data_IF_211730475072
#
_entry.id   IF_211730475072
#
_cell.length_a   1.000
_cell.length_b   1.000
_cell.length_c   1.000
_cell.angle_alpha   90.00
_cell.angle_beta   90.00
_cell.angle_gamma   90.00
#
_symmetry.space_group_name_H-M   'P 1'
#
loop_
_entity.id
_entity.type
_entity.pdbx_description
1 polymer ?
#
# COMPACT_ATOMS: atom_id res chain seq x y z
N UNK A 1 -1.02 -5.92 2.29
CA UNK A 1 -1.70 -6.79 0.96
C UNK A 1 -2.90 -5.27 1.28
N UNK A 2 -3.52 -4.60 0.75
CA UNK A 2 -4.56 -4.09 0.30
C UNK A 2 -5.63 -4.63 0.04
N UNK A 3 -7.12 -4.45 0.03
CA UNK A 3 -8.34 -5.13 -0.74
C UNK A 3 -8.95 -3.80 -1.07
N UNK A 4 -9.99 -3.82 -1.44
CA UNK A 4 -11.10 -2.93 -2.11
C UNK A 4 -12.42 -2.93 -0.93
N UNK A 5 -13.21 -2.16 -1.40
CA UNK A 5 -13.45 -1.57 -0.05
C UNK A 5 -14.93 -2.28 0.17
N UNK A 6 -15.61 -2.79 -1.11
CA UNK A 6 -16.56 -4.11 -1.46
C UNK A 6 -15.82 -4.91 -0.31
N UNK A 7 -14.50 -5.41 -0.77
CA UNK A 7 -14.04 -6.83 0.32
C UNK A 7 -13.94 -6.58 1.88
N UNK A 8 -13.79 -5.26 1.82
CA UNK A 8 -13.05 -4.96 3.71
C UNK A 8 -15.08 -4.53 4.34
N UNK A 9 -15.92 -4.29 3.68
CA UNK A 9 -17.29 -4.56 4.16
C UNK A 9 -17.58 -5.85 4.49
N UNK A 10 -17.24 -6.87 3.54
CA UNK A 10 -17.74 -8.41 4.03
C UNK A 10 -16.66 -8.92 5.51
N UNK A 11 -15.56 -8.60 5.29
CA UNK A 11 -14.66 -8.41 6.54
C UNK A 11 -15.52 -7.87 7.94
N UNK A 12 -16.22 -6.67 7.56
CA UNK A 12 -17.00 -6.08 8.21
C UNK A 12 -17.85 -6.78 8.95
N UNK A 13 -18.67 -7.34 8.16
CA UNK A 13 -20.20 -7.88 8.52
C UNK A 13 -19.62 -9.24 8.94
N UNK A 14 -18.33 -9.77 9.26
CA UNK A 14 -17.96 -10.95 9.65
C UNK A 14 -17.52 -10.41 11.24
N UNK A 15 -17.63 -9.39 10.92
CA UNK A 15 -17.51 -9.05 12.63
C UNK A 15 -18.36 -8.31 13.30
N UNK A 16 -19.36 -8.70 12.51
CA UNK A 16 -20.75 -7.86 13.36
C UNK A 16 -20.76 -6.12 13.45
N UNK A 17 -20.12 -5.58 12.26
CA UNK A 17 -20.85 -4.16 12.10
C UNK A 17 -21.32 -3.89 10.77
N UNK A 18 -22.32 -3.03 11.35
CA UNK A 18 -23.43 -2.54 10.22
C UNK A 18 -22.56 -1.80 9.31
N UNK A 19 -22.93 -2.19 7.97
CA UNK A 19 -22.44 -1.78 6.82
C UNK A 19 -23.53 -1.80 5.49
N UNK A 20 -23.88 -1.11 4.96
CA UNK A 20 -24.95 -0.69 3.33
C UNK A 20 -25.03 -2.15 2.70
N UNK A 21 -26.04 -1.98 2.84
CA UNK A 21 -26.11 -3.82 1.41
C UNK A 21 -25.41 -3.02 -0.11
N UNK A 22 -24.58 -3.39 -0.27
CA UNK A 22 -23.71 -3.17 -1.49
C UNK A 22 -23.76 -4.79 -2.42
N UNK A 23 -23.46 -4.37 -3.84
CA UNK A 23 -23.29 -5.69 -4.47
C UNK A 23 -22.23 -5.44 -5.91
N UNK A 24 -20.98 -5.90 -5.60
CA UNK A 24 -19.91 -5.35 -6.84
C UNK A 24 -20.50 -5.92 -8.25
N UNK A 25 -19.66 -4.65 -9.13
CA UNK A 25 -20.35 -5.23 -10.72
C UNK A 25 -19.13 -5.26 -11.42
N UNK A 26 -18.87 -5.77 -12.35
CA UNK A 26 -17.78 -5.71 -13.22
C UNK A 26 -17.84 -5.72 -15.12
N UNK A 27 -19.16 -5.00 -14.93
CA UNK A 27 -19.46 -4.49 -16.29
C UNK A 27 -20.87 -3.52 -16.07
N UNK A 28 -20.98 -2.40 -16.70
CA UNK A 28 -22.82 -1.86 -16.62
C UNK A 28 -23.84 -2.83 -16.51
N UNK A 29 -23.81 -3.78 -17.07
CA UNK A 29 -25.03 -4.52 -17.43
C UNK A 29 -25.26 -4.97 -15.51
N UNK A 30 -24.36 -5.53 -15.05
CA UNK A 30 -23.93 -6.23 -13.86
C UNK A 30 -24.31 -4.90 -12.71
N UNK A 31 -23.81 -3.56 -13.03
CA UNK A 31 -24.41 -2.49 -12.23
C UNK A 31 -25.79 -2.23 -12.01
N UNK A 32 -26.80 -2.16 -12.79
CA UNK A 32 -27.78 -2.18 -13.25
C UNK A 32 -28.81 -3.65 -12.46
N UNK A 33 -28.38 -4.68 -12.89
CA UNK A 33 -28.64 -5.60 -12.22
C UNK A 33 -28.69 -5.58 -10.83
N UNK A 34 -27.28 -5.33 -10.13
CA UNK A 34 -27.06 -5.16 -8.67
C UNK A 34 -27.87 -3.89 -8.25
N UNK A 35 -28.37 -2.89 -8.20
CA UNK A 35 -29.50 -1.93 -8.31
C UNK A 35 -30.99 -2.04 -8.52
N UNK A 36 -31.19 -3.01 -9.13
CA UNK A 36 -32.45 -3.98 -9.27
C UNK A 36 -32.64 -4.94 -8.46
N UNK A 37 -31.66 -5.73 -7.47
CA UNK A 37 -31.84 -6.67 -6.16
C UNK A 37 -31.74 -6.42 -5.55
N UNK A 38 -30.79 -5.04 -5.36
CA UNK A 38 -30.44 -4.18 -3.82
C UNK A 38 -32.33 -3.50 -3.49
N UNK A 39 -32.93 -3.10 -4.58
CA UNK A 39 -34.40 -2.12 -4.35
C UNK A 39 -33.88 -1.25 -4.01
N UNK A 40 -35.46 -0.33 -3.63
CA UNK A 40 -34.95 1.12 -3.19
C UNK A 40 -35.30 1.65 -4.53
N UNK A 41 -35.44 3.05 -4.12
CA UNK A 41 -35.02 4.80 -4.83
C UNK A 41 -33.83 5.19 -5.24
N UNK A 42 -32.74 4.86 -3.89
CA UNK A 42 -31.73 5.67 -4.20
C UNK A 42 -30.28 4.50 -4.13
N UNK A 43 -29.41 4.85 -5.04
CA UNK A 43 -28.18 4.21 -5.03
C UNK A 43 -26.72 4.81 -4.88
N UNK A 44 -26.05 4.34 -4.61
CA UNK A 44 -24.51 4.93 -5.17
C UNK A 44 -23.43 4.14 -5.73
N UNK A 45 -23.27 4.51 -6.75
CA UNK A 45 -22.33 3.95 -7.65
C UNK A 45 -20.75 4.53 -7.36
N UNK A 46 -19.96 3.85 -6.66
CA UNK A 46 -18.50 3.46 -6.24
C UNK A 46 -17.57 2.79 -7.26
N UNK A 47 -16.53 3.41 -7.86
CA UNK A 47 -15.02 2.93 -8.32
C UNK A 47 -14.68 1.99 -7.14
N UNK A 48 -14.09 1.03 -7.57
CA UNK A 48 -13.10 0.31 -7.05
C UNK A 48 -11.68 -0.04 -7.09
N UNK A 49 -10.66 0.82 -6.06
CA UNK A 49 -9.65 1.00 -6.56
C UNK A 49 -9.07 1.22 -5.29
N UNK A 50 -7.60 0.49 -5.30
CA UNK A 50 -7.36 0.73 -3.73
C UNK A 50 -6.50 2.10 -3.25
N UNK A 51 -7.16 2.90 -3.77
CA UNK A 51 -6.88 4.65 -2.99
C UNK A 51 -8.27 5.43 -2.49
N UNK A 52 -7.58 5.96 -1.49
CA UNK A 52 -8.72 6.80 -0.86
C UNK A 52 -9.06 8.65 -1.83
N UNK A 53 -9.98 9.36 -1.39
CA UNK A 53 -10.35 10.64 -2.15
C UNK A 53 -11.08 10.20 -3.47
N UNK A 54 -11.75 9.09 -3.50
CA UNK A 54 -12.64 8.56 -4.40
C UNK A 54 -13.76 9.81 -4.69
N UNK A 55 -14.23 10.02 -4.01
CA UNK A 55 -15.67 11.03 -3.98
C UNK A 55 -15.94 12.27 -5.07
N UNK A 56 -13.98 13.19 -4.17
CA UNK A 56 -13.39 14.25 -4.87
C UNK A 56 -12.52 14.17 -6.06
N UNK A 57 -12.39 12.96 -6.81
CA UNK A 57 -11.70 12.41 -7.90
C UNK A 57 -13.38 12.03 -9.21
N UNK A 58 -14.00 12.16 -8.34
CA UNK A 58 -15.43 11.72 -9.23
C UNK A 58 -15.93 10.04 -9.30
N UNK A 59 -15.36 9.30 -8.68
CA UNK A 59 -15.44 8.27 -8.60
C UNK A 59 -16.35 7.63 -7.79
N UNK A 60 -16.89 8.09 -7.04
CA UNK A 60 -18.52 8.58 -5.97
C UNK A 60 -19.52 8.91 -6.66
N UNK A 61 -20.80 8.49 -7.15
CA UNK A 61 -21.89 9.43 -7.62
C UNK A 61 -23.24 8.97 -7.21
N UNK A 62 -24.16 9.61 -6.80
CA UNK A 62 -25.86 8.89 -6.57
C UNK A 62 -26.31 8.55 -7.61
N UNK A 63 -27.21 7.54 -7.86
CA UNK A 63 -28.10 7.81 -8.66
C UNK A 63 -29.63 7.05 -8.34
N UNK A 64 -30.91 7.74 -8.71
CA UNK A 64 -32.58 7.92 -8.39
C UNK A 64 -32.76 7.17 -9.07
N UNK A 65 -32.64 6.25 -10.41
CA UNK A 65 -33.24 5.80 -11.20
C UNK A 65 -32.09 4.81 -11.56
N UNK A 66 -33.05 3.35 -12.18
CA UNK A 66 -31.86 2.32 -13.25
C UNK A 66 -31.02 3.11 -13.99
N UNK A 67 -31.74 4.19 -15.00
CA UNK A 67 -30.76 4.87 -15.57
C UNK A 67 -30.31 5.42 -15.52
N UNK A 68 -30.38 6.45 -14.39
CA UNK A 68 -28.75 7.36 -13.84
C UNK A 68 -27.92 5.57 -13.16
N UNK A 69 -27.78 4.83 -12.97
CA UNK A 69 -27.27 4.00 -12.27
C UNK A 69 -26.74 3.36 -13.22
N UNK A 70 -26.80 2.90 -14.71
CA UNK A 70 -26.50 2.81 -15.96
C UNK A 70 -25.70 4.51 -16.58
N UNK A 71 -26.27 5.03 -16.34
CA UNK A 71 -25.19 6.56 -16.71
C UNK A 71 -24.07 6.36 -15.74
N UNK A 72 -23.90 6.36 -14.75
CA UNK A 72 -23.12 6.50 -13.41
C UNK A 72 -22.13 5.38 -13.95
N UNK A 73 -22.23 4.20 -13.91
CA UNK A 73 -21.53 3.05 -14.34
C UNK A 73 -21.04 2.86 -15.29
N UNK A 74 -21.40 3.96 -16.42
CA UNK A 74 -20.91 3.99 -18.05
C UNK A 74 -19.57 5.20 -17.34
N UNK A 75 -19.90 5.96 -17.03
CA UNK A 75 -19.00 7.48 -16.73
C UNK A 75 -18.12 6.49 -15.84
N UNK A 76 -17.96 6.27 -14.72
CA UNK A 76 -16.64 5.34 -13.56
C UNK A 76 -16.28 4.54 -14.51
N UNK A 77 -16.80 2.98 -14.87
CA UNK A 77 -16.07 2.03 -15.14
C UNK A 77 -15.22 2.01 -16.23
N UNK A 78 -13.73 1.75 -16.11
CA UNK A 78 -13.26 1.95 -17.47
C UNK A 78 -12.03 3.10 -17.39
N UNK A 79 -12.67 4.60 -16.48
CA UNK A 79 -12.08 5.55 -16.14
C UNK A 79 -10.70 5.46 -15.23
N UNK A 80 -9.76 6.49 -15.84
CA UNK A 80 -8.43 6.76 -15.09
C UNK A 80 -8.88 7.76 -14.13
N UNK A 81 -9.44 7.36 -12.92
CA UNK A 81 -9.30 8.08 -11.82
C UNK A 81 -8.30 8.29 -10.73
N UNK A 82 -8.05 10.03 -10.62
CA UNK A 82 -7.16 10.46 -10.08
C UNK A 82 -7.50 10.99 -9.20
N UNK A 83 -6.77 10.80 -7.90
CA UNK A 83 -6.85 10.91 -6.60
C UNK A 83 -5.48 11.67 -5.96
N UNK A 84 -5.45 12.27 -4.67
CA UNK A 84 -4.59 12.58 -3.74
C UNK A 84 -3.16 11.47 -3.58
N UNK A 85 -4.04 10.19 -3.42
CA UNK A 85 -3.16 8.86 -3.28
C UNK A 85 -2.97 8.18 -4.56
N UNK A 86 -3.57 8.19 -5.74
CA UNK A 86 -3.19 7.79 -7.01
C UNK A 86 -1.73 8.24 -7.63
N UNK A 87 -1.57 9.63 -7.15
CA UNK A 87 -0.63 10.39 -8.11
C UNK A 87 -1.19 10.90 -9.34
N UNK A 88 -0.37 11.75 -10.48
CA UNK A 88 -1.24 12.25 -11.60
C UNK A 88 -1.36 11.00 -12.35
N UNK A 89 -0.48 10.18 -12.55
CA UNK A 89 -1.34 9.13 -13.18
C UNK A 89 -2.61 8.81 -13.08
N UNK A 90 -2.87 8.60 -11.96
CA UNK A 90 -4.64 7.76 -11.81
C UNK A 90 -4.44 6.92 -11.84
N UNK A 91 -5.42 5.68 -11.06
CA UNK A 91 -5.52 4.58 -11.67
C UNK A 91 -6.84 4.32 -11.99
N UNK A 92 -6.72 2.95 -12.79
CA UNK A 92 -7.98 2.61 -13.68
C UNK A 92 -9.12 1.99 -13.14
N UNK A 93 -10.40 2.10 -13.21
CA UNK A 93 -11.63 1.65 -12.37
C UNK A 93 -11.82 0.50 -12.89
N UNK A 94 -11.67 -0.99 -12.51
CA UNK A 94 -12.38 -2.05 -13.12
C UNK A 94 -13.27 -2.75 -12.71
N UNK A 95 -13.87 -2.26 -11.50
CA UNK A 95 -14.88 -2.93 -10.99
C UNK A 95 -15.54 -1.69 -10.37
N UNK A 96 -17.10 -1.68 -9.94
CA UNK A 96 -17.60 -1.14 -9.39
C UNK A 96 -18.18 -1.75 -7.88
N UNK A 97 -18.62 -0.68 -6.78
CA UNK A 97 -20.00 -1.10 -6.15
C UNK A 97 -20.88 -0.68 -5.90
N UNK A 98 -21.91 -1.23 -6.20
CA UNK A 98 -23.29 -0.45 -5.87
C UNK A 98 -23.86 -0.75 -4.77
N UNK A 99 -24.86 0.44 -3.96
CA UNK A 99 -24.74 0.36 -3.11
C UNK A 99 -25.95 0.88 -2.83
N UNK A 100 -26.96 0.46 -1.66
CA UNK A 100 -27.85 1.26 -1.19
C UNK A 100 -27.62 2.66 -0.59
N UNK A 101 -28.19 3.70 -0.81
CA UNK A 101 -28.20 5.20 -0.60
C UNK A 101 -28.62 5.06 1.36
N UNK A 102 -27.88 6.11 1.81
CA UNK A 102 -27.95 6.28 3.16
C UNK A 102 -28.54 7.35 3.84
N UNK A 103 -29.14 8.51 4.87
CA UNK A 103 -29.95 9.39 5.30
C UNK A 103 -28.54 9.91 6.33
N UNK A 104 -27.84 10.21 5.25
CA UNK A 104 -26.49 10.54 6.47
C UNK A 104 -26.73 12.10 7.38
N UNK A 105 -26.73 11.77 8.57
CA UNK A 105 -26.79 13.35 9.16
C UNK A 105 -25.57 13.55 9.87
N UNK A 106 -24.81 12.98 10.68
CA UNK A 106 -23.50 12.88 10.63
C UNK A 106 -22.22 12.27 10.22
N UNK A 107 -21.31 12.66 9.36
CA UNK A 107 -20.31 12.03 9.14
C UNK A 107 -18.84 11.75 10.32
N UNK A 108 -18.63 10.38 10.73
CA UNK A 108 -17.40 10.20 11.58
C UNK A 108 -16.09 10.20 11.22
N UNK A 109 -15.48 10.04 11.75
CA UNK A 109 -13.68 9.30 11.18
C UNK A 109 -13.75 8.14 12.56
N UNK A 110 -13.14 7.14 11.86
CA UNK A 110 -12.39 5.85 12.65
C UNK A 110 -12.08 5.34 12.53
N UNK A 111 -10.28 4.82 13.10
CA UNK A 111 -9.18 4.15 12.20
C UNK A 111 -8.19 3.71 13.37
N UNK A 112 -7.46 2.49 12.95
CA UNK A 112 -6.83 1.97 13.72
C UNK A 112 -5.48 1.32 13.26
N UNK A 113 -4.35 1.31 13.43
CA UNK A 113 -2.41 0.90 13.27
C UNK A 113 -2.32 0.84 14.09
N UNK A 114 -1.02 0.25 13.93
CA UNK A 114 0.28 -0.10 14.96
C UNK A 114 0.93 0.82 14.85
N UNK A 115 0.94 1.33 16.30
CA UNK A 115 1.39 2.86 16.65
C UNK A 115 3.07 1.92 17.16
N UNK A 116 3.88 2.42 16.19
CA UNK A 116 5.85 1.86 16.49
C UNK A 116 6.10 2.59 17.75
N UNK A 117 5.96 3.23 18.27
CA UNK A 117 6.15 4.01 19.51
C UNK A 117 5.81 3.41 20.47
N UNK A 118 4.85 3.43 20.98
CA UNK A 118 4.08 2.63 22.25
C UNK A 118 3.88 1.03 22.01
N UNK A 119 4.28 0.35 20.70
CA UNK A 119 4.06 -0.57 20.95
C UNK A 119 2.89 -1.25 20.58
N UNK A 120 1.34 -0.67 20.44
CA UNK A 120 0.38 -0.91 21.03
C UNK A 120 -0.29 -0.28 19.64
N UNK A 121 -1.86 -0.70 19.56
CA UNK A 121 -2.54 -0.65 18.79
C UNK A 121 -3.25 1.20 18.79
N UNK A 122 -3.12 2.07 17.81
CA UNK A 122 -3.65 3.09 18.35
C UNK A 122 -5.05 3.24 17.60
N UNK A 123 -6.17 3.44 18.55
CA UNK A 123 -7.44 3.97 17.55
C UNK A 123 -7.42 5.46 17.86
N UNK A 124 -7.75 5.61 16.44
CA UNK A 124 -7.59 7.06 16.23
C UNK A 124 -9.53 7.36 16.17
N UNK A 125 -10.06 8.70 16.32
CA UNK A 125 -11.64 8.95 16.33
C UNK A 125 -11.90 9.90 16.43
N UNK A 126 -12.45 10.88 15.13
CA UNK A 126 -12.53 12.44 14.93
C UNK A 126 -13.71 12.45 14.73
N UNK A 127 -14.92 13.94 14.75
CA UNK A 127 -16.13 14.47 14.50
C UNK A 127 -15.78 14.59 12.96
N UNK A 128 -14.57 14.58 12.22
CA UNK A 128 -14.59 15.20 11.50
C UNK A 128 -14.21 13.89 10.09
N UNK A 129 -15.73 13.44 9.62
CA UNK A 129 -15.69 12.43 8.86
C UNK A 129 -15.55 12.78 7.64
N UNK A 130 -15.37 12.15 6.56
CA UNK A 130 -16.01 12.14 5.22
C UNK A 130 -14.35 12.84 4.40
N UNK A 131 -13.45 13.42 5.04
CA UNK A 131 -12.50 14.13 5.17
C UNK A 131 -10.96 13.61 4.79
N UNK A 132 -10.01 13.73 4.47
CA UNK A 132 -8.86 13.71 4.69
C UNK A 132 -8.15 13.66 5.98
N UNK A 133 -8.17 12.50 6.51
CA UNK A 133 -7.66 13.06 8.02
C UNK A 133 -5.87 13.00 8.31
N UNK A 134 -5.40 13.14 7.02
CA UNK A 134 -4.11 13.53 7.38
C UNK A 134 -4.32 14.79 7.07
N UNK A 135 -4.85 15.64 6.42
CA UNK A 135 -5.06 17.15 6.70
C UNK A 135 -5.53 17.81 7.97
N UNK A 136 -6.64 16.63 8.43
CA UNK A 136 -6.96 17.35 9.80
C UNK A 136 -5.87 16.67 10.96
N UNK A 137 -4.95 16.22 10.72
CA UNK A 137 -3.57 15.71 11.53
C UNK A 137 -2.82 16.77 11.92
N UNK A 138 -2.66 17.02 10.58
CA UNK A 138 -1.60 18.27 10.20
C UNK A 138 -2.02 19.56 10.56
N UNK A 139 -3.26 19.88 10.42
CA UNK A 139 -3.91 21.61 11.04
C UNK A 139 -4.77 21.56 11.85
N UNK A 140 -5.53 20.47 12.90
CA UNK A 140 -6.30 20.34 13.84
C UNK A 140 -5.99 18.94 14.33
N UNK A 141 -4.99 18.87 15.05
CA UNK A 141 -4.33 17.72 15.60
C UNK A 141 -4.98 17.40 17.14
N UNK A 142 -5.95 18.47 17.82
CA UNK A 142 -6.62 18.09 18.87
C UNK A 142 -8.28 17.76 18.70
N UNK A 143 -8.49 17.54 17.18
CA UNK A 143 -9.80 16.95 16.41
C UNK A 143 -9.80 15.49 16.74
N UNK A 144 -8.66 14.82 17.09
CA UNK A 144 -8.36 13.64 16.37
C UNK A 144 -7.97 12.87 18.02
N UNK A 145 -9.22 12.21 18.89
CA UNK A 145 -8.85 11.49 19.95
C UNK A 145 -7.91 10.09 19.28
N UNK A 146 -6.98 9.83 20.45
CA UNK A 146 -6.40 8.88 20.36
C UNK A 146 -6.68 7.98 21.43
N UNK A 147 -6.54 6.89 21.29
CA UNK A 147 -6.73 5.74 22.60
C UNK A 147 -5.86 4.88 22.15
N UNK A 148 -4.51 4.68 22.92
CA UNK A 148 -3.79 3.03 22.48
C UNK A 148 -3.92 1.78 23.61
N UNK A 149 -4.41 1.09 22.64
CA UNK A 149 -4.94 -0.12 23.50
C UNK A 149 -4.01 -1.16 23.54
N UNK A 150 -3.92 -1.69 24.95
CA UNK A 150 -2.99 -2.86 25.34
C UNK A 150 -3.39 -4.22 25.18
N UNK A 151 -2.44 -4.60 24.13
CA UNK A 151 -2.40 -5.67 23.79
C UNK A 151 -3.01 -7.22 24.43
N UNK A 152 -2.80 -7.11 25.75
CA UNK A 152 -2.90 -7.87 26.96
C UNK A 152 -4.57 -7.58 27.29
N UNK A 153 -5.23 -6.44 27.33
CA UNK A 153 -6.60 -6.15 28.01
C UNK A 153 -7.27 -6.18 26.50
N UNK A 154 -6.96 -5.99 25.46
CA UNK A 154 -7.92 -5.40 24.46
C UNK A 154 -8.44 -4.14 24.65
N UNK A 155 -9.44 -3.84 23.87
CA UNK A 155 -10.40 -2.56 24.27
C UNK A 155 -11.64 -3.18 24.75
N UNK A 156 -11.86 -1.91 25.98
CA UNK A 156 -12.68 -3.03 26.93
C UNK A 156 -14.37 -1.83 26.18
N UNK A 157 -15.62 -2.10 26.29
CA UNK A 157 -16.99 -1.17 26.10
C UNK A 157 -17.22 0.13 26.82
N UNK A 158 -16.30 0.23 27.94
CA UNK A 158 -15.91 1.63 28.92
C UNK A 158 -15.25 2.74 27.68
N UNK A 159 -14.28 2.30 27.39
CA UNK A 159 -13.30 2.69 26.76
C UNK A 159 -14.02 3.24 24.99
N UNK A 160 -14.75 2.13 24.38
CA UNK A 160 -15.29 2.29 23.10
C UNK A 160 -16.32 3.71 23.14
N UNK A 161 -17.19 3.50 24.19
CA UNK A 161 -18.43 4.55 24.74
C UNK A 161 -17.84 6.00 24.91
N UNK A 162 -16.40 6.19 25.92
CA UNK A 162 -15.73 7.35 25.71
C UNK A 162 -15.55 7.91 24.69
N UNK A 163 -15.28 6.46 23.78
CA UNK A 163 -14.36 7.25 22.17
C UNK A 163 -15.93 8.01 21.25
N UNK A 164 -16.66 6.74 21.72
CA UNK A 164 -17.69 7.23 20.39
C UNK A 164 -18.47 8.90 21.30
N UNK A 165 -18.68 8.79 22.65
CA UNK A 165 -19.25 10.30 22.60
C UNK A 165 -18.47 11.42 22.66
N UNK A 166 -16.67 11.20 22.61
CA UNK A 166 -15.98 12.28 22.01
C UNK A 166 -15.69 13.14 21.04
N UNK A 167 -16.56 12.04 20.39
CA UNK A 167 -16.57 12.65 18.58
C UNK A 167 -17.51 12.56 18.51
N UNK A 168 -18.87 12.87 19.14
CA UNK A 168 -20.29 13.44 19.80
C UNK A 168 -21.17 12.37 18.91
N UNK A 169 -21.12 11.13 19.11
CA UNK A 169 -22.35 10.15 18.61
C UNK A 169 -23.28 10.70 19.53
N UNK A 170 -24.22 10.79 19.31
CA UNK A 170 -25.62 10.50 20.21
C UNK A 170 -25.70 9.87 21.01
N UNK A 171 -26.28 10.16 22.44
CA UNK A 171 -26.29 9.11 23.46
C UNK A 171 -27.36 7.62 22.94
N UNK A 172 -28.09 7.16 22.45
CA UNK A 172 -28.98 6.98 22.02
C UNK A 172 -28.42 5.68 21.26
N UNK A 173 -27.60 6.17 20.28
CA UNK A 173 -26.63 5.06 19.39
C UNK A 173 -24.88 5.01 19.65
N UNK A 174 -24.79 5.43 20.99
CA UNK A 174 -23.16 5.13 21.47
C UNK A 174 -23.79 3.51 21.44
N UNK A 175 -24.64 3.06 21.96
CA UNK A 175 -24.44 1.35 21.94
C UNK A 175 -24.23 0.79 20.43
N UNK A 176 -24.83 1.36 19.09
CA UNK A 176 -24.11 0.71 18.45
C UNK A 176 -22.71 1.43 17.70
N UNK A 177 -22.61 2.50 17.93
CA UNK A 177 -21.17 2.68 17.87
C UNK A 177 -20.41 1.93 18.62
N UNK A 178 -20.49 1.79 19.72
CA UNK A 178 -19.55 0.45 20.72
C UNK A 178 -19.49 -0.79 20.08
N UNK A 179 -20.85 -1.11 19.46
CA UNK A 179 -20.42 -2.57 18.61
C UNK A 179 -19.21 -2.01 17.40
N UNK A 180 -19.58 -1.63 16.76
CA UNK A 180 -18.88 -1.15 15.48
C UNK A 180 -16.77 -1.05 15.69
N UNK A 181 -17.13 -0.33 16.93
CA UNK A 181 -15.40 0.14 17.35
C UNK A 181 -15.03 -1.28 18.53
N UNK A 182 -15.85 -2.22 18.42
CA UNK A 182 -15.55 -3.00 19.15
C UNK A 182 -15.01 -4.45 18.17
N UNK A 183 -15.84 -4.55 16.87
CA UNK A 183 -16.07 -5.03 15.96
C UNK A 183 -14.63 -4.95 15.10
N UNK A 184 -14.43 -3.61 14.88
CA UNK A 184 -13.32 -3.03 14.32
C UNK A 184 -11.57 -3.62 14.99
N UNK A 185 -11.60 -3.37 16.04
CA UNK A 185 -10.60 -3.77 17.06
C UNK A 185 -10.47 -5.44 16.88
N UNK A 186 -11.50 -5.95 16.88
CA UNK A 186 -11.47 -7.73 16.76
C UNK A 186 -11.22 -8.00 15.45
N UNK A 187 -11.70 -7.19 14.35
CA UNK A 187 -11.17 -7.58 13.30
C UNK A 187 -9.62 -7.04 12.62
N UNK A 188 -9.07 -5.71 12.75
CA UNK A 188 -7.93 -5.51 13.06
C UNK A 188 -7.34 -6.66 13.63
N UNK A 189 -6.86 -6.79 14.93
CA UNK A 189 -6.13 -7.94 15.67
C UNK A 189 -6.28 -9.29 14.99
N UNK A 190 -7.46 -10.03 14.78
CA UNK A 190 -7.82 -11.16 14.19
C UNK A 190 -7.67 -11.81 12.93
N UNK A 191 -7.58 -10.40 11.56
CA UNK A 191 -7.37 -10.92 10.50
C UNK A 191 -5.77 -10.19 10.07
N UNK A 192 -5.08 -9.77 11.37
CA UNK A 192 -3.76 -9.30 11.37
C UNK A 192 -3.38 -8.13 10.65
N UNK A 193 -4.55 -7.29 10.03
CA UNK A 193 -4.31 -6.09 9.79
C UNK A 193 -3.38 -4.63 10.16
N UNK A 194 -2.78 -3.96 9.36
CA UNK A 194 -1.89 -2.77 9.73
C UNK A 194 -2.88 -1.38 9.47
N UNK A 195 -3.40 -1.85 8.82
CA UNK A 195 -4.57 -0.15 8.85
C UNK A 195 -5.80 -0.92 8.81
N UNK A 196 -6.78 -0.42 9.86
CA UNK A 196 -8.63 -0.38 9.20
C UNK A 196 -8.91 1.06 9.64
N UNK A 197 -9.38 0.94 8.76
CA UNK A 197 -10.17 2.71 8.67
C UNK A 197 -11.56 2.52 7.92
N UNK A 198 -12.60 3.19 9.02
CA UNK A 198 -13.96 3.71 8.29
C UNK A 198 -13.71 5.26 8.27
N UNK A 199 -14.29 5.40 7.25
CA UNK A 199 -13.97 7.08 6.54
C UNK A 199 -14.85 7.05 5.39
N UNK A 200 -16.31 7.05 5.83
CA UNK A 200 -17.10 7.91 7.16
C UNK A 200 -17.61 6.55 7.63
N UNK A 201 -17.71 7.05 8.75
CA UNK A 201 -18.63 6.07 9.66
C UNK A 201 -19.90 6.90 9.85
N UNK A 202 -21.14 6.81 10.19
CA UNK A 202 -21.92 7.80 9.67
C UNK A 202 -22.76 7.44 10.62
N UNK A 203 -23.67 8.52 11.04
CA UNK A 203 -25.05 8.12 12.27
C UNK A 203 -26.23 8.80 11.06
N UNK A 204 -27.10 7.58 10.98
CA UNK A 204 -28.26 8.06 10.23
C UNK A 204 -29.43 8.72 10.78
N UNK A 205 -30.56 9.62 9.71
CA UNK A 205 -31.32 9.91 10.56
C UNK A 205 -32.50 9.31 11.54
N UNK A 206 -32.24 7.82 11.27
CA UNK A 206 -33.04 7.09 12.27
C UNK A 206 -32.45 6.30 13.21
N UNK A 207 -31.12 7.02 13.88
CA UNK A 207 -30.08 6.87 14.76
C UNK A 207 -29.17 5.61 14.60
N UNK A 208 -28.89 5.05 13.41
CA UNK A 208 -28.01 3.58 13.55
C UNK A 208 -26.93 4.40 12.91
N UNK A 209 -26.00 3.23 13.36
CA UNK A 209 -24.30 3.78 12.96
C UNK A 209 -23.75 2.96 12.16
N UNK A 210 -23.32 2.85 10.69
CA UNK A 210 -23.23 2.54 10.16
C UNK A 210 -21.94 2.78 9.59
N UNK A 211 -20.48 1.42 8.91
CA UNK A 211 -20.21 2.08 8.57
C UNK A 211 -19.90 2.15 6.70
N UNK A 212 -20.01 3.59 6.49
CA UNK A 212 -20.01 3.68 5.29
C UNK A 212 -18.72 3.71 4.09
N UNK A 213 -17.18 3.86 4.57
CA UNK A 213 -16.72 3.04 3.57
C UNK A 213 -15.61 1.73 4.65
N UNK A 214 -15.25 1.47 3.62
CA UNK A 214 -14.30 0.07 4.45
C UNK A 214 -12.45 0.51 3.97
N UNK A 215 -11.43 0.86 4.45
CA UNK A 215 -9.99 0.95 4.09
C UNK A 215 -9.20 -0.34 4.82
N UNK A 216 -9.00 -1.76 4.25
CA UNK A 216 -8.24 -2.48 5.60
C UNK A 216 -6.87 -2.88 4.70
N UNK A 217 -5.50 -2.59 5.30
CA UNK A 217 -4.42 -3.05 4.94
C UNK A 217 -3.91 -4.64 5.55
N UNK A 218 -3.27 -5.35 5.35
CA UNK A 218 -2.84 -6.80 6.02
C UNK A 218 -1.25 -6.57 6.15
N UNK A 219 -0.77 -6.67 7.21
CA UNK A 219 0.88 -7.51 7.06
C UNK A 219 1.06 -8.63 6.51
N UNK A 220 1.87 -8.13 5.39
CA UNK A 220 1.79 -9.25 4.30
C UNK A 220 3.18 -10.60 5.41
N UNK A 221 3.41 -10.27 5.95
CA UNK A 221 4.19 -11.15 6.60
C UNK A 221 3.22 -12.70 7.43
N UNK A 222 1.99 -12.11 7.69
CA UNK A 222 0.87 -12.64 8.04
C UNK A 222 0.00 -13.52 7.22
N UNK A 223 0.15 -12.83 6.03
CA UNK A 223 -0.70 -13.98 5.26
C UNK A 223 -0.64 -15.10 4.98
N UNK A 224 0.29 -16.18 5.58
CA UNK A 224 0.48 -17.35 5.04
C UNK A 224 -0.89 -18.26 6.01
N UNK A 225 -1.48 -17.33 7.16
CA UNK A 225 -2.52 -17.68 8.01
C UNK A 225 -3.67 -17.17 7.85
N UNK A 226 -3.68 -16.27 6.49
CA UNK A 226 -5.12 -15.84 6.14
C UNK A 226 -5.61 -16.54 4.51
N UNK A 227 -5.46 -17.46 4.23
CA UNK A 227 -5.86 -17.56 2.65
C UNK A 227 -7.23 -17.08 1.94
N UNK A 228 -8.12 -17.10 2.64
CA UNK A 228 -8.91 -16.16 2.69
C UNK A 228 -8.97 -14.86 2.13
N UNK A 229 -8.06 -14.05 2.82
CA UNK A 229 -7.69 -12.65 2.39
C UNK A 229 -6.92 -12.08 1.45
N UNK A 230 -5.54 -13.78 1.19
CA UNK A 230 -4.79 -14.03 -0.40
C UNK A 230 -6.23 -13.79 -1.18
N UNK A 231 -7.14 -14.52 -0.93
CA UNK A 231 -7.89 -14.68 -2.34
C UNK A 231 -8.40 -13.44 -2.84
N UNK A 232 -8.80 -12.40 -1.73
CA UNK A 232 -9.13 -10.93 -2.09
C UNK A 232 -8.11 -9.72 -2.81
N UNK A 233 -7.09 -10.54 -2.79
CA UNK A 233 -5.72 -9.87 -3.35
C UNK A 233 -6.19 -9.52 -5.17
N UNK A 234 -6.08 -8.27 -5.45
CA UNK A 234 -6.01 -7.84 -6.93
C UNK A 234 -4.95 -7.27 -7.54
N UNK A 235 -4.78 -8.19 -8.44
CA UNK A 235 -2.95 -7.89 -9.07
C UNK A 235 -3.18 -6.37 -10.29
N UNK A 236 -4.12 -6.05 -10.67
CA UNK A 236 -4.21 -4.94 -11.60
C UNK A 236 -4.20 -3.68 -10.22
N UNK A 237 -4.55 -3.77 -9.37
CA UNK A 237 -4.07 -2.62 -8.40
C UNK A 237 -2.51 -2.74 -7.39
N UNK A 238 -1.70 -3.32 -7.72
CA UNK A 238 -0.33 -3.48 -7.08
C UNK A 238 0.34 -2.86 -8.64
N UNK A 239 1.96 -2.69 -8.13
CA UNK A 239 2.69 -2.78 -9.01
C UNK A 239 3.34 -3.71 -9.89
N UNK A 240 3.52 -3.75 -11.76
CA UNK A 240 3.87 -4.55 -11.71
C UNK A 240 5.47 -5.20 -11.80
N UNK A 241 6.40 -4.32 -10.94
CA UNK A 241 7.36 -4.92 -11.07
C UNK A 241 7.51 -5.64 -9.68
N UNK A 242 7.10 -4.89 -8.55
CA UNK A 242 6.89 -5.62 -7.25
C UNK A 242 5.94 -6.96 -7.51
N UNK A 243 4.98 -7.03 -8.25
CA UNK A 243 4.82 -8.52 -8.53
C UNK A 243 5.94 -9.74 -9.61
N UNK A 244 6.52 -9.19 -10.03
CA UNK A 244 7.32 -9.65 -11.21
C UNK A 244 8.69 -10.03 -9.95
N UNK A 245 8.83 -9.15 -9.52
CA UNK A 245 9.97 -9.25 -8.08
C UNK A 245 10.02 -10.45 -6.94
N UNK A 246 8.16 -10.70 -6.54
CA UNK A 246 8.01 -11.46 -6.13
C UNK A 246 8.00 -12.68 -6.13
N UNK A 247 7.82 -13.21 -7.85
CA UNK A 247 7.97 -14.47 -8.54
C UNK A 247 9.31 -15.15 -8.36
N UNK A 248 10.31 -13.91 -8.01
CA UNK A 248 11.80 -14.72 -7.70
C UNK A 248 12.40 -14.81 -6.25
N UNK A 249 11.51 -14.56 -5.15
CA UNK A 249 11.66 -14.02 -3.94
C UNK A 249 12.59 -12.93 -3.46
N UNK A 250 12.17 -11.78 -4.30
CA UNK A 250 12.99 -10.42 -4.34
C UNK A 250 11.98 -9.36 -3.53
N UNK A 251 12.67 -8.81 -2.14
CA UNK A 251 11.93 -7.89 -2.10
C UNK A 251 12.24 -6.30 -2.38
N UNK A 252 11.34 -6.16 -3.32
CA UNK A 252 11.26 -5.19 -4.83
C UNK A 252 10.32 -3.94 -3.99
N UNK A 253 10.48 -2.86 -4.16
CA UNK A 253 9.36 -1.45 -3.61
C UNK A 253 9.79 -0.78 -5.05
N UNK A 254 8.81 -0.47 -5.59
CA UNK A 254 9.36 1.01 -6.86
C UNK A 254 9.65 2.24 -5.99
N UNK A 255 10.70 3.21 -6.32
CA UNK A 255 10.63 4.21 -6.29
C UNK A 255 10.59 5.56 -6.87
N UNK A 256 10.34 6.40 -6.86
CA UNK A 256 10.51 7.54 -7.56
C UNK A 256 11.91 8.32 -8.49
N UNK A 257 12.91 7.63 -7.83
CA UNK A 257 14.14 8.14 -8.37
C UNK A 257 14.76 7.73 -9.83
N UNK A 258 15.99 7.92 -10.04
CA UNK A 258 17.09 7.81 -11.08
C UNK A 258 18.08 6.44 -10.71
N UNK A 259 18.38 6.20 -9.74
CA UNK A 259 19.37 5.28 -9.31
C UNK A 259 19.12 4.18 -9.06
N UNK A 260 19.30 2.82 -9.22
CA UNK A 260 18.85 1.56 -9.25
C UNK A 260 19.73 0.99 -8.19
N UNK A 261 18.95 0.56 -6.87
CA UNK A 261 19.78 -0.47 -6.21
C UNK A 261 19.82 -2.12 -6.15
N UNK A 262 20.51 -2.14 -5.75
CA UNK A 262 20.23 -3.71 -5.73
C UNK A 262 21.72 -4.18 -4.46
N UNK A 263 20.90 -5.01 -3.65
CA UNK A 263 21.93 -4.93 -2.45
C UNK A 263 20.74 -6.13 -1.55
N UNK A 264 22.00 -7.04 -0.80
CA UNK A 264 21.71 -7.88 0.02
C UNK A 264 21.76 -7.29 1.55
N UNK A 265 20.52 -7.42 1.79
CA UNK A 265 19.69 -7.26 3.68
C UNK A 265 19.21 -5.79 3.30
N UNK A 266 18.46 -6.01 4.02
CA UNK A 266 17.23 -4.84 4.08
C UNK A 266 17.82 -3.34 4.69
N UNK A 267 18.72 -3.58 5.82
CA UNK A 267 19.40 -2.89 7.07
C UNK A 267 20.21 -2.06 5.66
N UNK A 268 21.20 -2.94 4.94
CA UNK A 268 22.45 -2.24 4.06
C UNK A 268 21.01 -1.77 2.92
N UNK A 269 20.16 -1.65 2.12
CA UNK A 269 19.24 -1.48 1.00
C UNK A 269 18.91 -0.04 1.61
N UNK A 270 18.19 -0.27 2.97
CA UNK A 270 18.16 1.21 3.64
C UNK A 270 19.24 2.16 3.86
N UNK A 271 20.30 1.48 4.08
CA UNK A 271 21.50 2.66 4.29
C UNK A 271 22.07 2.93 2.95
N UNK A 272 22.25 2.70 2.21
CA UNK A 272 22.22 2.79 0.52
C UNK A 272 21.40 3.62 -0.05
N UNK A 273 20.17 3.76 0.24
CA UNK A 273 19.33 4.75 -0.45
C UNK A 273 19.50 6.12 0.11
N UNK A 274 19.51 5.85 1.73
CA UNK A 274 19.84 6.92 2.63
C UNK A 274 21.21 7.72 2.25
N UNK A 275 22.51 7.12 1.94
CA UNK A 275 23.78 7.38 1.16
C UNK A 275 23.31 7.93 -0.11
N UNK A 276 22.63 7.41 -0.60
CA UNK A 276 22.97 8.00 -2.38
C UNK A 276 21.56 9.30 -2.04
N UNK A 277 20.93 9.75 -1.07
CA UNK A 277 20.00 10.92 -0.69
C UNK A 277 20.93 12.00 0.04
N UNK A 278 22.01 11.75 1.15
CA UNK A 278 22.75 12.34 1.42
C UNK A 278 23.88 12.75 0.53
N UNK A 279 24.53 12.23 -0.67
CA UNK A 279 25.25 12.50 -1.99
C UNK A 279 24.23 13.06 -2.90
N UNK A 280 23.35 13.57 -2.80
CA UNK A 280 22.10 14.52 -3.80
C UNK A 280 21.74 13.57 -4.86
N UNK A 281 21.42 12.48 -4.62
CA UNK A 281 20.89 11.26 -5.82
C UNK A 281 19.44 11.03 -5.27
N UNK A 282 18.62 10.35 -6.14
CA UNK A 282 17.79 9.82 -5.84
C UNK A 282 17.16 8.23 -6.51
N UNK A 283 17.10 7.51 -5.26
CA UNK A 283 16.54 5.71 -5.07
C UNK A 283 15.53 6.04 -6.40
N UNK A 284 15.66 5.00 -7.10
CA UNK A 284 14.92 4.37 -8.31
C UNK A 284 13.64 3.21 -7.76
N UNK A 285 14.36 2.39 -6.32
CA UNK A 285 13.93 1.19 -5.74
C UNK A 285 14.77 1.17 -4.31
N UNK A 286 14.33 0.25 -3.72
CA UNK A 286 14.46 -0.55 -2.67
C UNK A 286 14.88 -2.02 -3.66
N UNK A 287 15.86 -2.32 -3.27
CA UNK A 287 15.73 -3.96 -3.52
C UNK A 287 17.23 -5.29 -2.56
N UNK A 288 16.29 -6.01 -2.07
CA UNK A 288 16.82 -6.75 -1.24
C UNK A 288 16.89 -8.59 -1.76
N UNK A 289 18.62 -8.53 -2.62
CA UNK A 289 17.96 -9.81 -3.22
C UNK A 289 18.20 -11.16 -1.75
N UNK A 290 18.54 -10.73 -0.54
CA UNK A 290 18.39 -11.59 0.30
C UNK A 290 19.85 -12.50 0.71
N UNK A 291 19.88 -13.11 1.64
CA UNK A 291 21.56 -14.04 1.84
C UNK A 291 21.82 -14.77 1.19
N UNK A 292 20.60 -15.15 0.42
CA UNK A 292 20.92 -16.85 -0.54
C UNK A 292 21.00 -16.21 -1.94
N UNK A 293 21.12 -14.98 -2.48
CA UNK A 293 21.12 -14.93 -3.92
C UNK A 293 21.59 -15.39 -5.37
N UNK A 294 21.12 -16.18 -5.75
CA UNK A 294 22.07 -17.25 -6.62
C UNK A 294 22.28 -16.07 -8.21
N UNK A 295 22.82 -16.45 -9.06
CA UNK A 295 23.30 -15.80 -10.19
C UNK A 295 21.74 -15.12 -11.24
N UNK A 296 20.81 -16.02 -11.33
CA UNK A 296 19.46 -16.00 -11.86
C UNK A 296 18.86 -14.95 -11.01
N UNK A 297 18.60 -15.15 -9.44
CA UNK A 297 18.17 -13.60 -9.32
C UNK A 297 18.70 -12.36 -8.60
N UNK A 298 20.20 -12.34 -9.21
CA UNK A 298 20.88 -11.35 -9.47
C UNK A 298 19.95 -10.87 -11.15
N UNK A 299 20.25 -11.86 -12.00
CA UNK A 299 19.72 -10.98 -13.28
C UNK A 299 17.87 -11.01 -13.23
N UNK A 300 17.64 -11.65 -12.42
CA UNK A 300 16.12 -10.89 -12.47
C UNK A 300 15.84 -9.61 -11.84
N UNK A 301 16.78 -9.45 -11.01
CA UNK A 301 16.77 -7.96 -10.12
C UNK A 301 17.03 -7.18 -11.08
N UNK A 302 17.96 -7.36 -12.45
CA UNK A 302 18.42 -6.33 -13.06
C UNK A 302 17.76 -6.30 -14.32
N UNK A 303 16.87 -7.57 -14.38
CA UNK A 303 15.76 -7.40 -16.02
C UNK A 303 14.08 -6.25 -15.00
N UNK A 304 14.77 -6.54 -14.11
CA UNK A 304 12.95 -5.52 -13.11
C UNK A 304 13.42 -4.09 -13.26
N UNK A 305 15.07 -4.02 -12.91
CA UNK A 305 15.73 -2.38 -12.30
C UNK A 305 15.00 -1.81 -13.79
N UNK A 306 15.38 -2.45 -14.97
CA UNK A 306 15.67 -1.73 -16.26
C UNK A 306 14.86 -1.69 -16.83
N UNK A 307 13.32 -2.11 -16.59
CA UNK A 307 12.12 -1.68 -16.77
C UNK A 307 11.90 -0.41 -16.46
N UNK A 308 12.48 0.65 -15.34
CA UNK A 308 12.36 1.33 -15.08
C UNK A 308 12.78 2.82 -15.93
N UNK A 309 11.47 3.11 -16.82
CA UNK A 309 12.48 4.28 -18.08
C UNK A 309 13.19 4.97 -17.91
N UNK A 310 13.28 5.95 -16.35
CA UNK A 310 14.12 6.89 -15.99
C UNK A 310 15.42 6.59 -15.29
N UNK A 311 15.81 5.72 -14.99
CA UNK A 311 16.62 4.88 -14.71
C UNK A 311 18.23 5.13 -15.36
N UNK A 312 19.26 6.04 -14.36
CA UNK A 312 20.09 6.38 -14.99
C UNK A 312 21.77 5.96 -14.77
N UNK A 313 21.44 5.24 -13.70
CA UNK A 313 22.68 4.44 -13.03
C UNK A 313 21.98 3.27 -12.35
N UNK A 314 22.97 2.52 -12.09
CA UNK A 314 22.86 1.22 -10.74
C UNK A 314 23.94 1.32 -10.13
N UNK A 315 23.66 1.10 -8.50
CA UNK A 315 24.68 0.52 -7.36
C UNK A 315 24.25 -0.38 -7.15
N UNK A 316 25.28 -1.27 -7.60
CA UNK A 316 25.47 -2.29 -6.66
C UNK A 316 25.79 -2.49 -4.95
N UNK A 317 25.53 -2.70 -4.20
CA UNK A 317 26.23 -2.70 -2.53
C UNK A 317 25.99 -3.63 -2.04
N UNK A 318 26.71 -5.33 -1.95
CA UNK A 318 27.11 -5.93 -1.53
C UNK A 318 28.02 -6.56 -0.20
N UNK A 319 27.72 -6.91 1.07
CA UNK A 319 28.06 -7.32 2.03
C UNK A 319 28.11 -8.73 2.17
N UNK A 320 29.33 -9.37 1.39
CA UNK A 320 29.78 -10.74 1.75
C UNK A 320 29.68 -11.03 3.23
N UNK A 321 28.98 -12.22 3.13
CA UNK A 321 28.32 -13.02 4.77
C UNK A 321 28.55 -14.31 4.56
N UNK A 322 27.40 -14.88 4.61
CA UNK A 322 26.71 -16.10 3.72
C UNK A 322 27.10 -16.52 2.09
N UNK A 323 26.40 -15.02 1.70
CA UNK A 323 26.83 -14.92 0.32
C UNK A 323 27.70 -14.83 0.10
N UNK A 324 28.78 -15.23 -0.98
CA UNK A 324 29.94 -14.84 -1.00
C UNK A 324 30.09 -13.63 -2.37
N UNK A 325 30.91 -13.00 -2.32
CA UNK A 325 31.21 -11.99 -3.50
C UNK A 325 31.62 -12.18 -4.61
N UNK A 326 32.23 -13.28 -5.00
CA UNK A 326 32.30 -13.85 -5.98
C UNK A 326 31.52 -14.35 -6.95
N UNK A 327 30.21 -15.02 -6.07
CA UNK A 327 29.15 -15.79 -6.68
C UNK A 327 28.28 -13.99 -7.22
N UNK A 328 28.38 -13.34 -6.68
CA UNK A 328 27.33 -12.09 -6.95
C UNK A 328 28.15 -11.40 -7.93
N UNK A 329 29.58 -11.10 -7.77
CA UNK A 329 30.40 -10.58 -9.18
C UNK A 329 30.20 -11.52 -10.53
N UNK A 330 29.88 -12.94 -9.96
CA UNK A 330 29.45 -13.83 -11.36
C UNK A 330 27.72 -13.47 -12.01
N UNK A 331 27.42 -12.95 -11.26
CA UNK A 331 25.49 -13.17 -11.16
C UNK A 331 25.65 -11.55 -12.08
N UNK A 332 26.09 -10.24 -11.44
CA UNK A 332 26.38 -9.34 -12.10
C UNK A 332 26.79 -9.83 -13.42
N UNK A 333 27.95 -10.06 -13.37
CA UNK A 333 28.78 -9.99 -14.83
C UNK A 333 27.38 -10.97 -15.71
N UNK A 334 26.80 -11.99 -15.47
CA UNK A 334 26.21 -12.67 -16.29
C UNK A 334 24.85 -12.10 -16.61
N UNK A 335 24.64 -11.40 -15.48
CA UNK A 335 23.10 -9.77 -15.55
C UNK A 335 23.54 -9.40 -16.84
N UNK A 336 24.90 -8.59 -16.38
CA UNK A 336 24.93 -7.22 -17.58
C UNK A 336 24.66 -7.76 -18.69
N UNK A 337 25.61 -8.84 -19.46
CA UNK A 337 25.89 -9.29 -20.23
C UNK A 337 24.29 -9.66 -21.06
N UNK A 338 23.35 -10.13 -19.82
CA UNK A 338 22.16 -10.98 -20.76
C UNK A 338 21.49 -9.95 -20.93
N UNK A 339 21.49 -8.46 -20.54
CA UNK A 339 20.36 -7.29 -20.42
C UNK A 339 20.57 -6.23 -21.20
N UNK A 340 22.21 -6.43 -22.16
CA UNK A 340 22.75 -5.64 -22.58
C UNK A 340 22.81 -4.19 -22.31
N UNK A 341 23.22 -4.14 -20.63
CA UNK A 341 23.16 -3.13 -19.77
C UNK A 341 23.78 -2.03 -20.44
N UNK A 342 23.04 -0.62 -20.63
CA UNK A 342 23.33 0.55 -21.06
C UNK A 342 23.75 1.81 -19.98
N UNK A 343 23.39 1.63 -18.61
CA UNK A 343 23.44 2.45 -17.75
C UNK A 343 24.98 2.34 -17.21
N UNK A 344 25.37 3.21 -16.32
CA UNK A 344 26.63 2.36 -15.95
C UNK A 344 26.37 2.15 -14.26
N UNK A 345 26.87 1.07 -14.12
CA UNK A 345 27.01 0.24 -13.38
C UNK A 345 28.14 0.35 -12.40
N UNK A 346 27.76 0.79 -10.80
CA UNK A 346 28.78 0.98 -10.22
C UNK A 346 28.58 -0.26 -9.32
N UNK A 347 29.90 -0.48 -8.07
CA UNK A 347 30.08 -1.75 -7.77
C UNK A 347 30.63 -1.76 -6.77
N UNK A 348 30.19 -1.94 -5.22
CA UNK A 348 30.71 -1.91 -3.81
C UNK A 348 30.46 -3.44 -3.64
N UNK A 349 31.33 -4.12 -3.45
CA UNK A 349 31.73 -5.65 -2.36
C UNK A 349 32.64 -5.50 -1.21
N UNK A 350 32.24 -6.32 -0.13
CA UNK A 350 32.85 -6.23 0.87
C UNK A 350 32.34 -7.68 1.52
N UNK A 351 33.77 -8.38 2.56
CA UNK A 351 33.41 -9.15 3.16
C UNK A 351 33.82 -10.60 2.22
N UNK A 352 33.64 -11.91 2.63
CA UNK A 352 33.84 -13.30 2.05
C UNK A 352 34.40 -13.10 0.62
N UNK A 353 35.60 -13.54 0.11
CA UNK A 353 35.76 -13.72 -1.19
C UNK A 353 35.84 -12.22 -2.09
N UNK A 354 35.71 -11.00 -1.15
CA UNK A 354 36.19 -9.33 -1.77
C UNK A 354 36.99 -9.87 -3.18
N UNK A 355 38.20 -10.01 -2.70
CA UNK A 355 39.44 -10.32 -3.58
C UNK A 355 39.39 -10.71 -5.00
N UNK A 356 38.48 -11.81 -4.88
CA UNK A 356 38.33 -13.02 -5.90
C UNK A 356 36.88 -12.14 -6.96
N UNK A 357 36.03 -11.80 -5.99
CA UNK A 357 35.03 -10.79 -6.89
C UNK A 357 35.44 -9.39 -7.76
N UNK A 358 35.84 -8.70 -7.09
CA UNK A 358 36.70 -7.85 -7.86
C UNK A 358 37.45 -8.00 -8.69
N UNK A 359 38.54 -9.28 -8.74
CA UNK A 359 38.78 -9.78 -9.95
C UNK A 359 38.08 -10.07 -10.75
N UNK A 360 36.91 -11.13 -10.65
CA UNK A 360 35.86 -11.33 -11.40
C UNK A 360 35.12 -9.81 -12.18
N UNK A 361 34.81 -9.03 -11.62
CA UNK A 361 34.27 -7.90 -12.23
C UNK A 361 35.50 -7.05 -13.16
N UNK A 362 36.94 -6.66 -12.32
CA UNK A 362 37.90 -6.10 -13.32
C UNK A 362 37.83 -7.07 -14.90
N UNK A 363 38.14 -8.43 -14.82
CA UNK A 363 38.51 -9.47 -15.90
C UNK A 363 36.97 -9.16 -16.86
N UNK A 364 36.14 -8.64 -16.46
CA UNK A 364 34.33 -8.99 -17.10
C UNK A 364 34.16 -8.39 -18.91
N UNK A 365 34.94 -7.37 -18.86
CA UNK A 365 35.73 -6.46 -19.89
C UNK A 365 34.50 -5.85 -19.87
N UNK A 366 33.42 -5.60 -19.46
CA UNK A 366 32.52 -4.39 -18.96
C UNK A 366 33.20 -2.87 -18.11
N UNK A 367 32.19 -2.32 -18.71
CA UNK A 367 32.33 -0.82 -17.95
C UNK A 367 31.90 -0.77 -16.30
N UNK A 368 32.77 -1.27 -15.81
CA UNK A 368 31.86 -1.42 -14.14
C UNK A 368 33.00 -0.70 -13.31
N UNK A 369 32.64 0.56 -12.45
CA UNK A 369 32.75 1.35 -12.06
C UNK A 369 32.95 0.79 -10.72
N UNK A 370 34.32 0.27 -10.29
CA UNK A 370 34.38 -0.25 -8.40
C UNK A 370 34.70 1.02 -7.28
N UNK A 371 33.86 0.42 -6.07
CA UNK A 371 34.07 1.83 -5.08
C UNK A 371 34.63 0.90 -3.76
N UNK A 372 35.20 1.35 -2.78
CA UNK A 372 36.36 1.02 -1.72
C UNK A 372 35.13 0.91 -0.60
N UNK A 373 34.24 1.50 -0.52
CA UNK A 373 33.09 1.97 0.81
C UNK A 373 31.81 2.84 0.26
N UNK A 374 31.08 3.02 1.28
CA UNK A 374 29.90 3.04 1.00
C UNK A 374 29.42 4.59 0.29
N UNK A 375 30.33 5.34 1.11
CA UNK A 375 30.25 7.04 0.68
C UNK A 375 31.07 7.15 -0.65
N UNK A 376 32.18 6.46 -0.97
CA UNK A 376 32.92 6.35 -2.36
C UNK A 376 31.73 5.88 -3.31
N UNK A 377 30.87 4.76 -3.19
CA UNK A 377 29.94 4.56 -4.18
C UNK A 377 28.97 5.08 -4.48
N UNK A 378 28.26 6.19 -3.20
CA UNK A 378 27.51 7.07 -3.60
C UNK A 378 27.53 8.44 -4.36
N UNK A 379 29.11 8.84 -4.24
CA UNK A 379 29.50 10.05 -4.86
C UNK A 379 29.66 9.32 -6.63
N UNK A 380 29.88 8.21 -6.24
CA UNK A 380 30.48 7.73 -8.29
C UNK A 380 28.97 7.11 -8.47
N UNK A 381 28.25 6.86 -7.87
CA UNK A 381 26.78 6.31 -8.72
C UNK A 381 25.92 7.83 -9.13
N UNK A 382 26.13 8.77 -8.05
CA UNK A 382 25.50 10.16 -8.25
C UNK A 382 25.98 10.78 -9.55
N UNK A 383 27.30 10.61 -9.30
CA UNK A 383 27.69 11.45 -10.60
C UNK A 383 27.75 10.86 -11.77
N UNK A 384 27.86 9.61 -11.98
CA UNK A 384 27.36 8.46 -13.05
C UNK A 384 26.10 8.84 -13.47
N UNK A 385 25.21 9.16 -12.90
CA UNK A 385 23.88 9.30 -13.22
C UNK A 385 23.19 10.41 -13.40
N UNK A 386 23.98 11.53 -12.88
CA UNK A 386 24.56 13.34 -13.74
C UNK A 386 25.17 13.31 -15.35
N UNK A 387 25.63 12.50 -15.55
CA UNK A 387 26.35 12.20 -16.59
C UNK A 387 25.53 12.06 -17.28
N UNK A 388 24.35 11.29 -17.41
CA UNK A 388 23.74 10.35 -18.26
C UNK A 388 22.48 10.92 -18.68
#
# INVERSE_FOLDING_TARGET
MKIHEYQGKEIFRKFGMPVPRGIPAFSVDEAVKAARTLGGSVWVVKAQIHAGGRGKGGGVKVAKSLDEVKQRATEILGMQLVTHQTGPGGQKVRRLLVEEGADIRKELYVGMVVDRGTQRIALMASSEGGVDIEAVAANTPEKIRRVFIDPGTGLCAAEADDVARSIGVPEGSVPQARTVLLGLYKAFRDTDASLAEINPLVVTGDGRVIALDAKLNFDSNALFRHPDIVEMRDLDEEDPDEIEASKFDLSYISLGGDIGCLVNGAGLAMATMDTIKLYGGEPANFLDVGGGATAEKVTEAFKIMLRHSGLKAILVNIFGGIMKCDTIAEGVVAASKAVSLKVPLVVRMKGTNEDLGRKILAESGLPIITANNMAEAAERVVAAAKAN
#
